data_IF_393499648995
#
_entry.id   IF_393499648995
#
_cell.length_a   1.000
_cell.length_b   1.000
_cell.length_c   1.000
_cell.angle_alpha   90.00
_cell.angle_beta   90.00
_cell.angle_gamma   90.00
#
_symmetry.space_group_name_H-M   'P 1'
#
loop_
_entity.id
_entity.type
_entity.pdbx_description
1 polymer ?
#
# COMPACT_ATOMS: atom_id res chain seq x y z
N UNK A 1 -3.84 20.78 -11.28
CA UNK A 1 -3.27 19.55 -12.06
C UNK A 1 -2.16 19.53 -11.42
N UNK A 2 -1.17 20.50 -11.52
CA UNK A 2 0.13 20.29 -11.38
C UNK A 2 0.45 19.61 -9.39
N UNK A 3 -0.11 20.14 -9.14
CA UNK A 3 -0.26 20.04 -7.24
C UNK A 3 -0.98 18.92 -7.09
N UNK A 4 -1.83 18.16 -7.72
CA UNK A 4 -2.32 17.02 -7.71
C UNK A 4 -0.92 15.52 -8.20
N UNK A 5 -0.16 16.25 -9.04
CA UNK A 5 0.64 15.06 -9.34
C UNK A 5 1.73 15.20 -8.44
N UNK A 6 1.92 16.53 -7.70
CA UNK A 6 2.89 16.25 -6.80
C UNK A 6 2.34 15.20 -5.71
N UNK A 7 1.41 15.33 -5.38
CA UNK A 7 0.53 14.53 -4.46
C UNK A 7 0.50 12.96 -4.67
N UNK A 8 0.10 12.77 -5.89
CA UNK A 8 0.44 11.12 -6.29
C UNK A 8 1.86 10.70 -6.02
N UNK A 9 3.14 11.12 -6.38
CA UNK A 9 4.34 11.24 -6.03
C UNK A 9 4.87 10.91 -5.05
N UNK A 10 4.43 12.03 -3.60
CA UNK A 10 4.84 11.63 -2.18
C UNK A 10 3.53 10.15 -1.27
N UNK A 11 2.58 10.62 -2.45
CA UNK A 11 1.95 9.29 -2.17
C UNK A 11 2.43 7.56 -2.45
N UNK A 12 3.32 7.89 -3.63
CA UNK A 12 3.76 6.57 -4.00
C UNK A 12 4.78 6.65 -3.33
N UNK A 13 5.41 7.58 -3.13
CA UNK A 13 7.10 7.12 -2.24
C UNK A 13 6.75 6.67 -1.19
N UNK A 14 5.72 7.17 0.01
CA UNK A 14 5.59 6.42 1.29
C UNK A 14 4.95 5.46 1.04
N UNK A 15 4.10 4.88 -0.23
CA UNK A 15 3.62 3.08 -0.27
C UNK A 15 5.26 2.80 -0.36
N UNK A 16 5.60 2.99 -0.96
CA UNK A 16 7.19 2.48 -1.81
C UNK A 16 7.94 1.71 -0.66
N UNK A 17 8.09 2.94 0.48
CA UNK A 17 8.94 2.99 1.46
C UNK A 17 8.32 2.03 2.40
N UNK A 18 6.57 1.73 2.32
CA UNK A 18 6.81 1.29 3.37
C UNK A 18 6.23 -0.47 2.83
N UNK A 19 7.19 -0.66 1.70
CA UNK A 19 6.67 -2.08 1.55
C UNK A 19 5.20 -2.38 0.88
N UNK A 20 4.08 -1.17 0.73
CA UNK A 20 2.95 -1.96 0.36
C UNK A 20 3.20 -2.31 -1.20
N UNK A 21 4.15 -2.35 -1.81
CA UNK A 21 4.26 -2.96 -3.45
C UNK A 21 5.24 -3.91 -2.90
N UNK A 22 5.30 -4.46 -1.72
CA UNK A 22 6.23 -5.81 -2.07
C UNK A 22 5.59 -7.07 -2.43
N UNK A 23 4.04 -7.00 -2.99
CA UNK A 23 3.99 -8.07 -3.84
C UNK A 23 4.15 -7.62 -5.51
N UNK A 24 5.01 -6.94 -5.60
CA UNK A 24 5.75 -6.02 -6.95
C UNK A 24 6.41 -6.55 -6.68
N UNK A 25 7.41 -6.20 -5.98
CA UNK A 25 9.12 -6.00 -6.22
C UNK A 25 9.26 -5.79 -4.52
N UNK A 26 10.47 -6.15 -3.98
CA UNK A 26 10.94 -6.09 -2.63
C UNK A 26 12.49 -4.53 -3.03
N UNK A 27 11.78 -3.59 -3.07
CA UNK A 27 12.19 -2.48 -3.59
C UNK A 27 13.59 -1.80 -2.28
N UNK A 28 14.60 -1.64 -2.47
CA UNK A 28 15.77 -1.71 -1.98
C UNK A 28 16.26 0.15 -2.00
N UNK A 29 16.05 0.82 -2.86
CA UNK A 29 16.14 1.66 -3.28
C UNK A 29 15.70 3.13 -3.80
N UNK A 30 15.11 3.82 -3.73
CA UNK A 30 14.20 5.46 -4.16
C UNK A 30 15.03 6.05 -4.67
N UNK A 31 14.78 6.58 -5.46
CA UNK A 31 15.44 8.23 -5.96
C UNK A 31 14.55 8.96 -6.49
N UNK A 32 14.79 10.38 -6.22
CA UNK A 32 13.68 10.95 -6.73
C UNK A 32 14.46 11.75 -7.97
N UNK A 33 13.46 12.72 -8.82
CA UNK A 33 13.99 13.85 -9.96
C UNK A 33 15.34 12.46 -10.70
N UNK A 34 15.11 11.41 -10.93
CA UNK A 34 15.84 10.69 -11.59
C UNK A 34 16.05 10.64 -12.94
N UNK A 35 17.11 11.48 -13.37
CA UNK A 35 17.25 11.48 -15.26
C UNK A 35 17.65 10.00 -16.12
N UNK A 36 16.51 10.08 -16.93
CA UNK A 36 16.81 8.87 -17.83
C UNK A 36 16.43 9.92 -19.42
N UNK A 37 17.21 9.42 -20.20
CA UNK A 37 17.27 10.41 -21.26
C UNK A 37 16.56 11.73 -21.16
N UNK A 38 16.22 12.50 -21.97
CA UNK A 38 15.45 13.63 -21.77
C UNK A 38 14.11 13.68 -20.63
N UNK A 39 13.75 12.18 -20.15
CA UNK A 39 12.64 12.51 -19.07
C UNK A 39 13.40 12.22 -17.42
N UNK A 40 12.98 13.78 -17.03
CA UNK A 40 12.98 13.34 -15.14
C UNK A 40 12.13 12.62 -14.72
N UNK A 41 12.07 11.62 -14.08
CA UNK A 41 11.33 10.67 -13.62
C UNK A 41 11.16 10.77 -11.99
N UNK A 42 9.90 11.83 -11.74
CA UNK A 42 9.80 12.21 -9.89
C UNK A 42 10.02 11.04 -8.91
N UNK A 43 10.02 9.67 -9.38
CA UNK A 43 9.98 8.65 -8.89
C UNK A 43 10.46 7.01 -9.32
N UNK A 44 12.03 6.90 -8.97
CA UNK A 44 12.44 5.49 -9.58
C UNK A 44 12.91 4.96 -8.38
N UNK A 45 12.49 3.33 -8.39
CA UNK A 45 13.08 2.30 -7.16
C UNK A 45 13.88 1.18 -8.18
N UNK A 46 14.08 0.54 -7.20
CA UNK A 46 15.22 -0.53 -7.65
C UNK A 46 15.01 -1.32 -6.76
N UNK A 47 14.35 -2.80 -6.84
CA UNK A 47 13.97 -4.15 -6.29
C UNK A 47 14.51 -5.42 -7.02
N UNK A 48 14.41 -6.22 -6.62
CA UNK A 48 13.88 -7.63 -6.78
C UNK A 48 12.84 -8.64 -6.22
N UNK A 49 12.81 -9.72 -6.94
CA UNK A 49 11.39 -10.74 -6.53
C UNK A 49 12.22 -11.51 -5.32
N UNK A 50 13.29 -11.07 -5.25
CA UNK A 50 13.80 -12.21 -3.98
C UNK A 50 13.12 -11.67 -2.77
N UNK A 51 12.67 -12.70 -1.90
CA UNK A 51 11.72 -12.63 -0.92
C UNK A 51 12.30 -12.62 0.67
N UNK A 52 12.20 -11.57 1.10
CA UNK A 52 12.86 -11.53 2.58
C UNK A 52 11.50 -12.28 3.45
N UNK A 53 11.87 -13.63 3.37
CA UNK A 53 11.15 -14.78 4.05
C UNK A 53 11.80 -15.50 5.72
N UNK A 54 10.81 -16.39 6.14
CA UNK A 54 11.92 -17.17 7.42
C UNK A 54 13.13 -17.89 6.47
N UNK A 55 13.83 -18.14 7.34
CA UNK A 55 15.51 -18.63 6.61
C UNK A 55 15.53 -19.34 5.91
N UNK A 56 14.74 -20.84 5.34
CA UNK A 56 14.66 -21.76 4.42
C UNK A 56 13.71 -21.15 3.50
N UNK A 57 12.99 -20.00 3.35
CA UNK A 57 12.25 -19.42 1.86
C UNK A 57 13.73 -18.91 1.49
N UNK A 58 14.35 -17.88 2.38
CA UNK A 58 15.29 -17.07 1.89
C UNK A 58 16.18 -17.95 0.59
N UNK A 59 16.80 -19.41 1.46
CA UNK A 59 17.60 -20.21 0.75
C UNK A 59 16.98 -20.64 -0.36
N UNK A 60 15.50 -20.97 -0.51
CA UNK A 60 14.74 -21.39 -1.80
C UNK A 60 14.92 -20.67 -2.60
N UNK A 61 14.87 -19.48 -2.27
CA UNK A 61 14.62 -18.25 -3.44
C UNK A 61 16.27 -17.98 -4.06
N UNK A 62 17.00 -18.04 -2.85
CA UNK A 62 18.60 -18.09 -3.56
C UNK A 62 18.99 -18.63 -4.82
N UNK A 63 18.73 -20.05 -4.45
CA UNK A 63 18.43 -20.82 -5.63
C UNK A 63 17.49 -21.01 -6.40
N UNK A 64 16.75 -20.77 -6.67
CA UNK A 64 15.48 -21.02 -7.42
C UNK A 64 14.78 -19.39 -8.65
N UNK A 65 14.86 -18.44 -7.41
CA UNK A 65 14.38 -17.74 -8.23
C UNK A 65 15.22 -17.11 -9.10
N UNK A 66 15.05 -16.65 -10.37
CA UNK A 66 16.14 -15.62 -11.73
C UNK A 66 15.99 -14.42 -10.47
N UNK A 67 17.61 -14.07 -10.97
CA UNK A 67 17.83 -12.76 -10.17
C UNK A 67 17.33 -11.38 -10.92
N UNK A 68 16.37 -11.67 -11.60
CA UNK A 68 15.63 -10.26 -12.15
C UNK A 68 15.77 -9.16 -11.29
N UNK A 69 16.42 -8.05 -11.78
CA UNK A 69 16.19 -6.86 -11.38
C UNK A 69 14.85 -5.97 -11.82
N UNK A 70 14.35 -5.72 -10.79
CA UNK A 70 12.86 -4.69 -10.82
C UNK A 70 13.57 -3.50 -10.94
N UNK A 71 12.98 -2.67 -11.86
CA UNK A 71 13.04 -1.02 -12.04
C UNK A 71 10.98 -0.33 -12.19
N UNK A 72 11.37 0.39 -11.29
CA UNK A 72 10.14 0.63 -10.95
C UNK A 72 9.71 1.98 -11.21
N UNK A 73 8.86 2.95 -12.59
CA UNK A 73 9.41 4.51 -12.37
C UNK A 73 7.67 4.99 -12.62
N UNK A 74 7.89 6.50 -11.97
CA UNK A 74 6.39 7.07 -11.65
C UNK A 74 6.72 8.53 -12.47
N UNK A 75 6.13 8.07 -13.46
CA UNK A 75 6.07 9.37 -14.89
C UNK A 75 4.83 10.17 -14.36
N UNK A 76 4.45 11.26 -14.16
CA UNK A 76 4.13 12.70 -14.40
C UNK A 76 4.23 13.42 -15.15
N UNK A 77 2.31 13.15 -15.94
CA UNK A 77 2.75 14.73 -17.20
C UNK A 77 0.98 15.01 -16.74
N UNK A 78 1.21 16.91 -17.24
CA UNK A 78 0.00 17.43 -17.96
C UNK A 78 -0.91 16.24 -19.14
N UNK A 79 -0.04 15.87 -20.28
CA UNK A 79 -0.40 15.51 -21.47
C UNK A 79 0.61 14.24 -21.63
N UNK A 80 -0.05 12.92 -22.24
CA UNK A 80 1.15 11.86 -22.59
C UNK A 80 0.79 11.97 -24.33
N UNK A 81 2.00 12.02 -25.05
CA UNK A 81 1.75 11.96 -26.42
C UNK A 81 2.14 10.44 -26.77
N UNK A 82 2.01 9.61 -27.64
CA UNK A 82 2.32 8.60 -28.15
C UNK A 82 3.64 8.63 -28.32
N UNK A 83 4.21 10.03 -29.11
CA UNK A 83 5.50 9.64 -29.54
C UNK A 83 6.61 9.89 -27.97
N UNK A 84 6.11 10.50 -26.90
CA UNK A 84 6.34 10.99 -25.83
C UNK A 84 6.58 9.07 -25.43
N UNK A 85 5.35 8.55 -25.05
CA UNK A 85 5.36 7.17 -24.35
C UNK A 85 6.41 6.23 -25.24
N UNK A 86 6.22 6.16 -26.50
CA UNK A 86 7.41 5.24 -26.97
C UNK A 86 9.21 5.81 -26.93
N UNK A 87 9.54 6.92 -26.79
CA UNK A 87 10.43 7.43 -26.04
C UNK A 87 10.64 7.01 -24.72
N UNK A 88 10.20 6.98 -24.17
CA UNK A 88 10.19 6.78 -22.49
C UNK A 88 10.04 5.14 -22.51
N UNK A 89 9.78 4.35 -23.03
CA UNK A 89 10.00 3.21 -23.08
C UNK A 89 11.29 2.35 -23.65
N UNK A 90 11.22 3.22 -25.50
CA UNK A 90 13.03 2.92 -25.67
C UNK A 90 14.36 3.32 -24.66
N UNK A 91 14.11 4.85 -24.07
CA UNK A 91 14.68 5.09 -22.60
C UNK A 91 15.04 3.88 -21.66
N UNK A 92 13.83 3.55 -21.20
CA UNK A 92 14.27 2.67 -20.24
C UNK A 92 14.74 1.57 -20.88
N UNK A 93 14.35 0.42 -22.06
CA UNK A 93 14.84 -0.70 -22.69
C UNK A 93 16.54 -0.44 -22.98
N UNK A 94 16.62 1.08 -23.03
CA UNK A 94 18.47 0.76 -23.60
C UNK A 94 19.37 1.31 -21.92
N UNK A 95 18.35 1.34 -21.17
CA UNK A 95 19.22 2.14 -19.68
C UNK A 95 19.13 0.75 -19.14
N UNK A 96 18.49 -0.09 -19.15
CA UNK A 96 18.26 -1.12 -18.34
C UNK A 96 18.67 -2.25 -19.07
N UNK A 97 18.99 -3.49 -18.14
CA UNK A 97 19.76 -4.70 -18.87
C UNK A 97 18.88 -5.61 -19.66
N UNK A 98 19.11 -6.64 -20.27
CA UNK A 98 18.01 -7.56 -21.31
C UNK A 98 17.21 -8.45 -20.23
N UNK A 99 17.58 -8.93 -19.01
CA UNK A 99 16.24 -9.62 -18.54
C UNK A 99 16.24 -8.75 -17.17
N UNK A 100 15.94 -7.42 -17.36
CA UNK A 100 15.21 -6.90 -16.27
C UNK A 100 13.51 -5.95 -16.60
N UNK A 101 12.77 -6.77 -15.88
CA UNK A 101 11.48 -6.07 -15.48
C UNK A 101 11.38 -4.31 -15.49
N UNK A 102 10.81 -4.30 -16.33
CA UNK A 102 10.61 -2.40 -15.97
C UNK A 102 9.30 -2.74 -15.65
N UNK A 103 8.61 -1.65 -14.36
CA UNK A 103 7.31 -1.34 -14.19
C UNK A 103 7.46 0.32 -14.88
N UNK A 104 6.45 0.98 -15.21
CA UNK A 104 6.67 2.03 -15.81
C UNK A 104 4.57 2.36 -15.75
N UNK A 105 4.93 3.39 -14.56
CA UNK A 105 3.42 3.93 -13.88
C UNK A 105 3.12 5.41 -14.39
N UNK A 106 2.53 5.41 -14.96
CA UNK A 106 2.03 7.40 -15.95
C UNK A 106 1.16 7.20 -15.09
N UNK A 107 1.15 8.94 -14.83
CA UNK A 107 0.40 9.43 -14.18
C UNK A 107 -0.01 11.00 -14.78
N UNK A 108 -1.43 10.96 -15.63
CA UNK A 108 -1.85 12.17 -16.23
C UNK A 108 -2.91 12.74 -15.91
N UNK A 109 -2.51 14.63 -15.87
CA UNK A 109 -3.78 15.12 -15.64
C UNK A 109 -5.03 14.94 -16.79
N UNK A 110 -4.85 15.06 -17.68
CA UNK A 110 -5.62 15.11 -18.92
C UNK A 110 -6.66 13.71 -19.02
N UNK A 111 -7.40 13.22 -19.72
CA UNK A 111 -7.81 11.78 -19.78
C UNK A 111 -6.99 11.38 -20.86
N UNK A 112 -6.89 10.23 -21.04
CA UNK A 112 -6.32 9.66 -21.28
C UNK A 112 -6.74 9.00 -23.12
N UNK A 113 -6.29 9.72 -24.34
CA UNK A 113 -5.88 9.97 -25.73
C UNK A 113 -6.31 8.34 -26.08
N UNK A 114 -7.43 7.90 -27.09
CA UNK A 114 -7.74 7.04 -27.77
C UNK A 114 -6.63 6.05 -28.52
N UNK A 115 -5.79 6.64 -28.95
CA UNK A 115 -4.34 5.91 -29.26
C UNK A 115 -3.13 5.93 -28.35
N UNK A 116 -3.18 6.43 -27.26
CA UNK A 116 -2.29 6.42 -26.14
C UNK A 116 -2.86 4.92 -25.31
N UNK A 117 -3.72 5.17 -24.99
CA UNK A 117 -5.06 3.69 -24.76
C UNK A 117 -4.61 2.27 -25.60
N UNK A 118 -5.03 2.66 -26.96
CA UNK A 118 -4.23 1.58 -27.41
C UNK A 118 -2.67 1.13 -27.77
N UNK A 119 -1.71 1.89 -27.31
CA UNK A 119 -0.74 1.46 -27.45
C UNK A 119 -0.14 0.61 -26.18
N UNK A 120 -0.53 1.64 -25.07
CA UNK A 120 -0.61 0.90 -23.66
C UNK A 120 -1.15 -0.57 -23.73
N UNK A 121 -2.59 -1.01 -24.19
CA UNK A 121 -2.88 -2.00 -24.20
C UNK A 121 -2.26 -3.17 -25.36
N UNK A 122 -1.59 -2.30 -26.12
CA UNK A 122 -1.42 -3.35 -27.15
C UNK A 122 0.13 -3.52 -26.76
N UNK A 123 0.95 -3.23 -25.90
CA UNK A 123 2.19 -3.19 -25.19
C UNK A 123 2.77 -5.03 -25.77
N UNK A 124 3.64 -5.63 -26.33
CA UNK A 124 3.48 -6.83 -26.92
C UNK A 124 4.67 -7.37 -25.85
N UNK A 125 5.70 -6.05 -25.32
CA UNK A 125 6.96 -6.06 -24.82
C UNK A 125 6.76 -6.69 -23.85
N UNK A 126 7.12 -8.32 -23.00
CA UNK A 126 6.91 -8.89 -21.91
C UNK A 126 7.65 -8.17 -21.01
N UNK A 127 8.79 -7.65 -21.23
CA UNK A 127 9.52 -6.58 -20.28
C UNK A 127 9.25 -5.61 -19.51
N UNK A 128 8.37 -4.85 -20.00
CA UNK A 128 7.89 -3.95 -19.61
C UNK A 128 6.42 -3.12 -19.57
N UNK A 129 6.07 -3.60 -18.68
CA UNK A 129 4.69 -3.56 -18.13
C UNK A 129 4.21 -1.85 -18.07
N UNK A 130 3.64 -1.27 -18.15
CA UNK A 130 2.73 0.11 -18.73
C UNK A 130 1.97 -0.21 -18.07
N UNK A 131 1.50 0.90 -16.51
CA UNK A 131 0.07 1.33 -16.13
C UNK A 131 -0.18 2.58 -16.79
N UNK A 132 -1.35 3.46 -16.66
CA UNK A 132 -0.92 4.79 -17.02
C UNK A 132 -2.89 5.64 -16.49
N UNK A 133 -3.07 6.36 -15.54
CA UNK A 133 -3.75 6.96 -14.71
C UNK A 133 -4.46 7.83 -14.90
N UNK A 134 -5.52 8.63 -15.56
CA UNK A 134 -5.92 9.73 -15.94
C UNK A 134 -6.54 10.33 -14.58
N UNK A 135 -6.51 11.87 -14.02
CA UNK A 135 -6.79 12.63 -13.34
C UNK A 135 -8.57 12.95 -13.24
N UNK A 136 -8.11 13.43 -14.53
CA UNK A 136 -9.61 14.04 -14.96
C UNK A 136 -10.70 12.69 -15.34
N UNK A 137 -10.32 11.62 -15.73
CA UNK A 137 -11.33 10.68 -15.95
C UNK A 137 -11.48 9.71 -14.68
N UNK A 138 -10.49 9.68 -14.02
CA UNK A 138 -10.33 8.54 -13.22
C UNK A 138 -10.34 7.73 -13.20
N UNK A 139 -9.92 6.94 -14.80
CA UNK A 139 -9.87 6.11 -15.36
C UNK A 139 -7.96 5.63 -15.20
N UNK A 140 -7.67 4.11 -14.91
CA UNK A 140 -6.58 3.53 -15.15
C UNK A 140 -6.62 2.50 -16.59
N UNK A 141 -5.72 2.86 -17.22
CA UNK A 141 -5.29 1.31 -18.23
C UNK A 141 -4.30 0.77 -17.92
N UNK A 142 -3.95 -0.51 -18.11
CA UNK A 142 -2.87 -1.06 -18.39
C UNK A 142 -2.61 -2.28 -19.42
N UNK A 143 -1.75 -2.35 -19.67
CA UNK A 143 -0.66 -3.19 -20.57
C UNK A 143 -1.56 -4.73 -20.30
N UNK A 144 -1.57 -5.19 -21.50
CA UNK A 144 -2.22 -7.29 -21.13
C UNK A 144 -1.13 -7.87 -20.96
N UNK A 145 0.38 -7.41 -20.78
CA UNK A 145 0.78 -8.63 -20.34
C UNK A 145 1.22 -8.62 -18.66
N UNK A 146 1.86 -9.45 -18.29
CA UNK A 146 2.05 -9.86 -17.10
C UNK A 146 2.36 -8.97 -16.37
N UNK A 147 3.46 -7.88 -16.48
CA UNK A 147 3.72 -7.13 -15.72
C UNK A 147 2.75 -5.67 -15.51
N UNK A 148 1.95 -5.63 -16.27
CA UNK A 148 1.07 -4.24 -16.77
C UNK A 148 -0.24 -4.78 -16.09
N UNK A 149 -0.56 -6.15 -16.02
CA UNK A 149 -1.76 -6.92 -14.90
C UNK A 149 -1.49 -6.71 -13.93
N UNK A 150 -0.27 -7.03 -13.16
CA UNK A 150 0.88 -7.39 -11.89
C UNK A 150 0.58 -5.01 -11.22
N UNK A 151 0.65 -4.40 -12.51
CA UNK A 151 0.60 -3.18 -11.66
C UNK A 151 -0.63 -2.70 -11.47
N UNK A 152 -1.42 -2.60 -12.22
CA UNK A 152 -3.36 -2.74 -12.41
C UNK A 152 -3.77 -3.25 -11.22
N UNK A 153 -3.35 -4.48 -10.51
CA UNK A 153 -3.82 -5.30 -9.18
C UNK A 153 -3.44 -4.66 -7.90
N UNK A 154 -2.41 -4.14 -7.96
CA UNK A 154 -0.97 -3.77 -6.94
C UNK A 154 -1.27 -2.23 -6.75
N UNK A 155 -0.98 -1.49 -7.60
CA UNK A 155 -0.87 0.10 -7.21
C UNK A 155 -1.97 0.65 -6.91
N UNK A 156 -3.29 -0.03 -7.35
CA UNK A 156 -4.70 1.15 -6.88
C UNK A 156 -4.35 2.46 -6.81
N UNK A 157 -4.14 3.49 -7.41
CA UNK A 157 -3.87 4.83 -7.77
C UNK A 157 -4.88 5.83 -7.33
N UNK A 158 -6.00 5.45 -7.81
CA UNK A 158 -6.80 5.88 -7.10
C UNK A 158 -7.12 5.80 -5.58
N UNK A 159 -6.99 5.20 -4.85
CA UNK A 159 -7.40 5.93 -3.33
C UNK A 159 -5.99 5.22 -2.66
N UNK A 160 -4.94 5.79 -1.62
CA UNK A 160 -3.59 5.30 -0.92
C UNK A 160 -4.55 4.68 0.40
N UNK A 161 -4.50 3.33 0.22
CA UNK A 161 -4.97 2.34 1.01
C UNK A 161 -3.84 2.10 2.15
N UNK A 162 -3.40 2.15 3.35
CA UNK A 162 -3.01 1.63 4.45
C UNK A 162 -3.42 0.40 5.28
N UNK A 163 -3.02 -0.59 5.73
CA UNK A 163 -3.54 -2.02 5.75
C UNK A 163 -2.56 -2.48 6.90
N UNK A 164 -1.93 -1.92 7.81
CA UNK A 164 -1.01 -2.60 8.36
C UNK A 164 -1.50 -3.49 9.50
N UNK A 165 -0.89 -4.69 9.63
CA UNK A 165 -1.19 -5.58 10.87
C UNK A 165 -1.03 -4.90 12.22
N UNK A 166 -1.89 -4.42 13.23
CA UNK A 166 -1.73 -3.88 14.32
C UNK A 166 -1.70 -5.23 15.50
N UNK A 167 -0.27 -4.99 15.61
CA UNK A 167 -0.45 -6.32 16.51
C UNK A 167 -0.40 -6.26 18.09
N UNK A 168 -0.54 -5.36 18.15
CA UNK A 168 -1.76 -5.24 20.07
C UNK A 168 -3.27 -5.19 19.79
N UNK A 169 -3.62 -5.01 19.01
CA UNK A 169 -4.41 -5.23 18.89
C UNK A 169 -5.15 -6.69 18.24
N UNK A 170 -4.18 -7.42 17.64
CA UNK A 170 -4.48 -8.72 16.83
C UNK A 170 -4.25 -9.48 18.37
N UNK A 171 -3.48 -9.27 19.40
CA UNK A 171 -3.08 -10.07 20.45
C UNK A 171 -3.88 -10.03 21.56
N UNK A 172 -4.81 -9.14 21.65
CA UNK A 172 -6.21 -8.97 22.18
C UNK A 172 -7.23 -9.85 21.74
N UNK A 173 -7.49 -10.52 20.37
CA UNK A 173 -7.95 -11.24 19.91
C UNK A 173 -7.40 -12.64 20.28
N UNK A 174 -6.19 -12.88 20.23
CA UNK A 174 -5.55 -13.45 20.73
C UNK A 174 -5.88 -14.31 22.01
N UNK A 175 -5.74 -13.48 23.18
CA UNK A 175 -6.40 -13.36 24.20
C UNK A 175 -7.44 -13.99 24.54
N UNK A 176 -8.44 -13.25 23.83
CA UNK A 176 -10.20 -13.46 23.73
C UNK A 176 -10.31 -15.67 23.85
N UNK A 177 -9.58 -15.72 22.53
CA UNK A 177 -9.98 -16.57 22.44
C UNK A 177 -9.07 -17.71 23.26
N UNK A 178 -7.54 -17.56 23.28
CA UNK A 178 -7.26 -18.10 24.28
C UNK A 178 -8.23 -18.46 25.94
N UNK A 179 -8.82 -17.10 26.45
CA UNK A 179 -9.28 -17.36 27.35
C UNK A 179 -10.72 -18.11 27.22
N UNK A 180 -11.48 -17.88 26.51
CA UNK A 180 -12.28 -18.52 26.30
C UNK A 180 -12.14 -20.34 26.37
N UNK A 181 -10.96 -20.48 25.58
CA UNK A 181 -10.67 -21.80 25.16
C UNK A 181 -10.07 -22.31 26.50
N UNK A 182 -9.40 -21.78 27.68
CA UNK A 182 -9.12 -22.32 28.70
C UNK A 182 -10.20 -22.61 29.51
N UNK A 183 -11.05 -21.70 29.40
CA UNK A 183 -12.46 -21.77 30.29
C UNK A 183 -13.25 -22.79 29.96
N UNK A 184 -12.94 -23.70 28.28
CA UNK A 184 -13.97 -24.59 28.17
C UNK A 184 -12.91 -25.65 28.58
N UNK A 185 -11.78 -25.86 28.88
CA UNK A 185 -10.94 -26.75 29.19
C UNK A 185 -11.35 -27.14 30.08
N UNK A 186 -11.08 -26.21 31.08
CA UNK A 186 -11.46 -25.94 32.59
C UNK A 186 -12.38 -27.18 32.62
N UNK A 187 -14.07 -26.62 32.09
CA UNK A 187 -15.50 -27.12 32.37
C UNK A 187 -15.08 -28.71 31.90
N UNK A 188 -14.06 -29.12 30.56
CA UNK A 188 -13.87 -30.47 30.87
C UNK A 188 -13.57 -31.00 31.74
N UNK A 189 -12.47 -30.60 31.93
CA UNK A 189 -11.56 -31.24 33.29
C UNK A 189 -12.56 -31.61 34.90
N UNK A 190 -13.48 -30.86 35.00
CA UNK A 190 -14.09 -30.86 35.95
C UNK A 190 -15.72 -31.89 35.27
N UNK A 191 -15.75 -32.51 34.04
CA UNK A 191 -16.60 -33.57 33.63
C UNK A 191 -15.76 -34.69 33.37
N UNK A 192 -14.13 -35.08 34.12
CA UNK A 192 -13.56 -35.98 34.01
C UNK A 192 -13.06 -36.65 32.59
N UNK A 193 -13.43 -35.77 31.17
CA UNK A 193 -13.09 -35.94 30.61
C UNK A 193 -11.81 -36.02 29.87
N UNK A 194 -11.03 -35.11 30.51
CA UNK A 194 -9.40 -34.93 29.90
C UNK A 194 -8.66 -34.46 31.40
N UNK A 195 -7.44 -35.47 30.98
CA UNK A 195 -6.30 -35.66 32.33
C UNK A 195 -5.22 -34.69 32.09
N UNK A 196 -4.61 -34.28 30.46
CA UNK A 196 -3.11 -34.03 30.34
C UNK A 196 -3.56 -32.45 30.01
N UNK A 197 -3.64 -31.82 31.02
CA UNK A 197 -3.78 -30.16 30.85
C UNK A 197 -2.88 -29.02 30.00
N UNK A 198 -1.70 -29.53 30.63
CA UNK A 198 -0.36 -28.89 29.87
C UNK A 198 -0.65 -28.96 28.38
N UNK A 199 -0.64 -30.14 27.58
CA UNK A 199 -0.63 -30.48 26.61
C UNK A 199 -1.56 -29.60 25.76
N UNK A 200 -3.24 -30.10 26.30
CA UNK A 200 -4.41 -28.62 26.06
C UNK A 200 -4.05 -27.79 25.53
N UNK A 201 -3.21 -27.19 26.84
CA UNK A 201 -3.11 -25.61 26.53
C UNK A 201 -2.34 -25.18 25.88
N UNK A 202 -1.52 -26.01 25.48
CA UNK A 202 0.11 -25.56 24.14
C UNK A 202 -0.85 -25.80 23.05
N UNK A 203 -1.84 -26.83 23.02
CA UNK A 203 -2.96 -27.06 21.36
C UNK A 203 -3.87 -25.65 21.60
N UNK A 204 -4.14 -25.20 22.41
CA UNK A 204 -5.02 -24.27 22.76
C UNK A 204 -4.51 -22.73 22.41
N UNK A 205 -3.48 -22.61 22.69
CA UNK A 205 -2.41 -21.36 22.39
C UNK A 205 -2.46 -21.09 20.90
N UNK A 206 -1.88 -22.52 20.52
CA UNK A 206 -1.70 -22.53 18.83
C UNK A 206 -2.71 -22.71 18.25
N UNK A 207 -3.83 -23.02 18.35
CA UNK A 207 -5.36 -22.29 17.86
C UNK A 207 -5.61 -21.54 18.24
N UNK A 208 -5.63 -20.77 18.96
CA UNK A 208 -5.92 -19.18 19.52
C UNK A 208 -5.21 -18.15 18.56
N UNK A 209 -4.03 -18.67 18.32
CA UNK A 209 -3.27 -17.44 16.89
C UNK A 209 -4.15 -17.67 16.10
N UNK A 210 -4.27 -18.84 15.17
CA UNK A 210 -5.20 -19.11 13.92
C UNK A 210 -6.56 -18.76 14.11
N UNK A 211 -7.11 -18.89 14.86
CA UNK A 211 -8.46 -18.63 15.37
C UNK A 211 -8.50 -17.24 15.90
N UNK A 212 -7.86 -16.48 16.30
CA UNK A 212 -8.01 -14.63 16.55
C UNK A 212 -7.99 -13.90 15.36
N UNK A 213 -7.54 -14.99 14.04
CA UNK A 213 -7.58 -13.61 12.76
C UNK A 213 -9.01 -13.46 12.65
N UNK A 214 -10.38 -14.22 12.09
CA UNK A 214 -11.65 -13.47 12.01
C UNK A 214 -11.79 -12.75 12.74
N UNK A 215 -11.81 -12.72 14.45
CA UNK A 215 -12.14 -11.96 15.08
C UNK A 215 -11.17 -10.42 14.87
N UNK A 216 -10.36 -10.62 14.75
CA UNK A 216 -9.24 -9.44 14.46
C UNK A 216 -9.95 -8.33 13.33
N UNK A 217 -10.29 -9.21 12.76
CA UNK A 217 -10.19 -8.70 11.58
C UNK A 217 -11.68 -7.84 11.42
N UNK A 218 -12.59 -8.55 12.06
CA UNK A 218 -14.19 -8.24 12.12
C UNK A 218 -14.55 -6.97 13.21
N UNK A 219 -13.38 -6.61 14.25
CA UNK A 219 -13.77 -5.95 14.56
C UNK A 219 -12.66 -4.46 15.61
N UNK A 220 -11.38 -5.16 14.56
CA UNK A 220 -10.10 -4.17 15.26
C UNK A 220 -9.34 -4.20 14.56
N UNK A 221 -9.44 -4.59 13.14
CA UNK A 221 -8.58 -4.35 11.83
C UNK A 221 -8.76 -2.82 11.25
N UNK A 222 -7.78 -1.66 11.81
CA UNK A 222 -8.31 -0.67 11.25
C UNK A 222 -7.52 -0.24 9.61
N UNK A 223 -8.19 -0.18 8.43
CA UNK A 223 -7.94 0.37 7.08
C UNK A 223 -8.11 1.96 7.25
N UNK A 224 -7.43 2.27 6.56
CA UNK A 224 -7.66 3.84 6.20
C UNK A 224 -6.99 3.86 4.69
N UNK A 225 -8.40 4.43 4.09
CA UNK A 225 -8.20 4.85 2.41
C UNK A 225 -7.77 6.75 2.47
N UNK A 226 -7.11 7.36 1.57
CA UNK A 226 -7.44 8.59 1.38
C UNK A 226 -7.37 8.96 0.11
N UNK A 227 -8.26 9.66 -0.55
CA UNK A 227 -8.07 10.54 -2.06
C UNK A 227 -8.03 11.83 -2.00
N UNK A 228 -7.92 12.31 -3.34
CA UNK A 228 -8.03 14.02 -3.08
C UNK A 228 -9.03 14.71 -2.58
N UNK A 229 -10.38 13.93 -2.21
CA UNK A 229 -11.27 14.57 -1.89
C UNK A 229 -11.36 14.33 -0.77
N UNK A 230 -11.30 13.10 -0.38
CA UNK A 230 -11.38 12.74 1.32
C UNK A 230 -10.83 11.46 1.75
N UNK A 231 -11.52 11.25 2.73
CA UNK A 231 -10.96 9.76 3.25
C UNK A 231 -11.83 8.70 4.05
N UNK A 232 -11.55 8.13 4.19
CA UNK A 232 -12.12 6.44 4.60
C UNK A 232 -11.32 5.36 5.51
N UNK A 233 -11.96 5.72 6.59
CA UNK A 233 -11.44 4.89 7.98
C UNK A 233 -12.28 3.85 8.57
N UNK A 234 -11.90 2.70 8.13
CA UNK A 234 -12.38 1.15 9.09
C UNK A 234 -11.79 1.08 10.49
N UNK A 235 -12.91 0.71 11.05
CA UNK A 235 -12.75 0.09 12.00
C UNK A 235 -13.39 -1.41 12.28
N UNK A 236 -12.86 -2.77 12.26
CA UNK A 236 -13.63 -3.91 12.14
C UNK A 236 -14.94 -3.57 10.96
N UNK A 237 -16.14 -3.56 10.91
CA UNK A 237 -17.01 -3.14 10.01
C UNK A 237 -17.45 -1.93 10.15
N UNK A 238 -17.04 -0.81 10.81
CA UNK A 238 -17.40 0.07 11.02
C UNK A 238 -16.44 1.45 10.18
N UNK A 239 -17.66 2.01 9.07
CA UNK A 239 -16.78 2.48 8.18
C UNK A 239 -17.22 3.86 8.71
N UNK A 240 -16.37 4.99 8.68
CA UNK A 240 -16.33 6.12 9.31
C UNK A 240 -15.76 6.99 7.51
N UNK A 241 -16.44 7.98 7.02
CA UNK A 241 -16.07 9.06 5.42
C UNK A 241 -15.80 10.10 5.98
N UNK A 242 -15.06 10.79 5.40
CA UNK A 242 -15.11 12.21 5.48
C UNK A 242 -14.20 13.07 4.61
N UNK A 243 -14.64 14.26 4.43
CA UNK A 243 -14.07 15.23 3.33
C UNK A 243 -13.09 16.23 3.59
N UNK A 244 -12.29 16.82 2.74
CA UNK A 244 -11.27 17.56 3.15
C UNK A 244 -12.05 18.87 4.02
N UNK A 245 -12.60 19.14 2.67
CA UNK A 245 -13.78 20.30 2.90
C UNK A 245 -14.29 20.80 3.95
N UNK A 246 -14.55 19.80 4.62
CA UNK A 246 -15.11 20.35 6.22
C UNK A 246 -14.27 20.56 7.10
N UNK A 247 -12.61 20.14 7.28
CA UNK A 247 -11.66 20.53 8.15
C UNK A 247 -11.05 22.11 7.73
N UNK A 248 -9.91 22.49 8.36
CA UNK A 248 -9.76 23.62 8.54
C UNK A 248 -8.36 23.61 9.11
N UNK A 249 -7.94 23.06 9.27
CA UNK A 249 -6.50 23.02 10.58
C UNK A 249 -6.25 21.01 10.83
N UNK A 250 -5.19 20.93 11.25
CA UNK A 250 -4.27 19.63 10.99
C UNK A 250 -3.42 20.16 12.55
N UNK A 251 -3.00 18.62 13.46
CA UNK A 251 -2.23 19.24 14.54
C UNK A 251 -2.13 17.13 14.58
N UNK A 252 -0.65 17.26 15.59
CA UNK A 252 -0.13 15.94 15.91
C UNK A 252 -0.92 15.97 17.25
N UNK A 253 -1.55 14.91 17.27
CA UNK A 253 -2.26 14.56 18.85
C UNK A 253 -1.81 13.09 19.25
N UNK A 254 -1.22 13.17 20.43
CA UNK A 254 -0.68 12.05 21.54
C UNK A 254 -1.71 12.21 22.79
N UNK A 255 -2.30 10.75 22.65
CA UNK A 255 -3.09 10.62 23.98
C UNK A 255 -2.16 10.02 25.26
N UNK A 256 -2.96 10.10 26.65
CA UNK A 256 -2.01 9.34 27.49
C UNK A 256 -1.10 8.31 27.44
N UNK A 257 -2.03 7.73 26.77
CA UNK A 257 -1.42 6.05 26.46
C UNK A 257 -0.48 5.96 25.44
N UNK A 258 0.35 7.29 25.09
CA UNK A 258 1.43 7.44 23.87
C UNK A 258 1.08 7.28 22.55
N UNK A 259 -0.32 7.01 22.11
CA UNK A 259 -0.80 6.78 20.85
C UNK A 259 -1.07 7.73 19.86
N UNK A 260 -0.43 7.82 18.81
CA UNK A 260 -0.31 9.03 18.18
C UNK A 260 -1.72 9.70 17.05
N UNK A 261 -1.80 10.50 16.74
CA UNK A 261 -3.25 10.83 16.22
C UNK A 261 -3.13 11.80 14.90
N UNK A 262 -3.36 11.95 14.22
CA UNK A 262 -3.65 13.18 13.36
C UNK A 262 -5.53 13.91 13.72
N UNK A 263 -5.21 14.78 14.40
CA UNK A 263 -6.67 15.51 14.75
C UNK A 263 -6.92 16.54 13.68
N UNK A 264 -7.72 16.28 13.48
CA UNK A 264 -8.49 17.40 12.19
C UNK A 264 -9.67 18.32 12.95
N UNK A 265 -9.48 19.59 12.35
CA UNK A 265 -10.42 20.65 13.02
C UNK A 265 -11.41 20.97 11.72
N UNK A 266 -12.46 20.68 12.43
CA UNK A 266 -13.53 21.53 11.54
C UNK A 266 -14.34 22.83 12.79
N UNK A 267 -15.28 23.26 11.94
CA UNK A 267 -15.62 24.45 13.07
C UNK A 267 -16.66 23.95 14.25
N UNK A 268 -16.77 22.79 13.92
CA UNK A 268 -18.05 21.96 15.05
C UNK A 268 -17.50 20.88 15.75
N UNK A 269 -16.07 20.34 14.87
CA UNK A 269 -16.13 18.80 15.15
C UNK A 269 -14.72 18.65 15.36
N UNK A 270 -13.97 17.69 15.85
CA UNK A 270 -12.90 17.33 15.58
C UNK A 270 -12.60 15.56 15.05
N UNK A 271 -11.89 15.11 14.59
CA UNK A 271 -11.52 13.54 14.11
C UNK A 271 -10.18 13.47 14.16
N UNK A 272 -9.94 12.31 14.78
CA UNK A 272 -8.67 11.63 15.14
C UNK A 272 -8.22 10.40 14.28
N UNK A 273 -7.38 10.40 13.14
CA UNK A 273 -6.99 9.53 12.12
C UNK A 273 -5.49 8.95 13.24
N UNK A 274 -5.55 7.65 13.20
CA UNK A 274 -5.05 6.47 14.52
C UNK A 274 -4.10 6.12 13.40
N UNK A 275 -2.54 6.91 13.51
CA UNK A 275 -1.44 7.25 12.83
C UNK A 275 -0.67 5.54 13.26
N UNK A 276 -0.77 5.68 14.45
CA UNK A 276 0.15 3.85 14.62
C UNK A 276 -1.25 2.56 14.12
N UNK A 277 -2.11 2.89 13.98
CA UNK A 277 -2.66 1.42 14.07
C UNK A 277 -3.19 1.17 12.59
N UNK A 278 -3.11 2.67 11.62
CA UNK A 278 -2.67 2.65 9.93
C UNK A 278 -1.54 2.59 9.40
N UNK A 279 -0.39 2.64 10.50
CA UNK A 279 1.08 2.02 10.48
C UNK A 279 1.53 3.48 9.21
N UNK A 280 1.24 4.56 10.16
CA UNK A 280 1.11 6.06 9.38
C UNK A 280 2.70 6.68 10.12
N UNK A 281 3.43 7.30 9.34
CA UNK A 281 4.52 8.14 9.94
C UNK A 281 4.35 9.66 9.93
N UNK A 282 4.35 9.90 11.64
CA UNK A 282 4.00 10.85 12.07
C UNK A 282 4.15 12.74 10.91
N UNK A 283 5.51 12.63 10.80
CA UNK A 283 5.96 13.90 9.77
C UNK A 283 4.86 13.46 8.31
N UNK A 284 5.25 12.46 8.05
CA UNK A 284 5.09 12.27 6.65
C UNK A 284 3.28 12.69 6.68
N UNK A 285 2.75 11.85 7.13
CA UNK A 285 0.99 12.23 7.18
C UNK A 285 0.96 13.46 7.58
N UNK A 286 1.54 14.16 8.86
CA UNK A 286 0.89 15.33 8.79
C UNK A 286 1.18 16.13 7.42
N UNK A 287 2.32 16.27 7.21
CA UNK A 287 2.83 17.26 6.24
C UNK A 287 1.55 16.82 5.11
N UNK A 288 1.66 15.91 4.66
CA UNK A 288 0.58 15.20 3.11
C UNK A 288 -0.83 15.55 3.53
N UNK A 289 -1.63 15.91 4.74
CA UNK A 289 -2.85 15.47 5.04
C UNK A 289 -2.82 17.72 5.22
N UNK A 290 -1.65 18.37 6.07
CA UNK A 290 -1.45 19.60 5.45
C UNK A 290 -1.81 20.62 4.59
N UNK A 291 -0.46 19.47 3.15
CA UNK A 291 -0.67 20.36 1.94
C UNK A 291 -1.90 19.60 1.48
N UNK A 292 -2.83 18.24 1.61
CA UNK A 292 -4.31 18.80 1.06
C UNK A 292 -5.41 19.53 1.75
N UNK A 293 -5.09 19.97 2.63
CA UNK A 293 -6.15 21.22 3.49
C UNK A 293 -5.73 22.66 2.82
N UNK A 294 -4.99 22.70 2.61
CA UNK A 294 -4.10 23.73 1.80
C UNK A 294 -4.35 24.36 0.37
N UNK A 295 -4.65 22.64 -0.24
CA UNK A 295 -5.32 23.09 -1.26
C UNK A 295 -6.78 22.70 -1.67
N UNK A 296 -7.43 23.16 -0.55
CA UNK A 296 -8.83 23.06 -0.79
C UNK A 296 -9.11 24.54 -0.12
#
# INVERSE_FOLDING_TARGET
MSQELGFITDMMEERLAKGNLTWLANFKEIYRDYTLGDFVIPIYAVGSLTEKGFFLSRIFSFFVTPKYKIHFLLYTSTELSVKSLRKLILSCKRKFGADDWIFITLVQAKPIEKNVKNIVLNLADERVGVAAYSLASKKEISSNNVLGRSLKKNLKLTEARFEPLNVPDYLKSVAIVFSLGTLFLVALLFLGVYTNMVLALLIMLAFSIIAAYPIYKRRYHTVFSLNSTGFKLWKGTNLVEGRWSNYTDVSIHITPQRETYIRLYSKEETFDIPLSKVGLSRKEAYNAIKQILKRE
#
